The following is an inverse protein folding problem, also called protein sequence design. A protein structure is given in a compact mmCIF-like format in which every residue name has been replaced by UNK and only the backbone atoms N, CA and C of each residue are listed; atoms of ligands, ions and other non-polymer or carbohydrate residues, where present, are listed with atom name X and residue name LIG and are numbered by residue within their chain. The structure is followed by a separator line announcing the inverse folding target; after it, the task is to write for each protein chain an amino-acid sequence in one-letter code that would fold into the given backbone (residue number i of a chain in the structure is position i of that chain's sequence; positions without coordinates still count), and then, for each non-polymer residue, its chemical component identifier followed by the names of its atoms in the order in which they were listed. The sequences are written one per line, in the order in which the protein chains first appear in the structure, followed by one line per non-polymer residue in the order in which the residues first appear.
data_IF_102236291452
#
_entry.id   IF_102236291452
#
_cell.length_a   1.000
_cell.length_b   1.000
_cell.length_c   1.000
_cell.angle_alpha   90.00
_cell.angle_beta   90.00
_cell.angle_gamma   90.00
#
_symmetry.space_group_name_H-M   'P 1'
#
loop_
_entity.id
_entity.type
_entity.pdbx_description
1 polymer ?
#
# COMPACT_ATOMS: atom_id res chain seq x y z
N UNK A 1 16.55 45.51 -34.85
CA UNK A 1 16.04 45.94 -35.45
C UNK A 1 14.27 45.78 -35.97
N UNK A 2 13.40 46.41 -35.73
CA UNK A 2 13.47 47.84 -35.22
C UNK A 2 12.26 47.75 -34.37
N UNK A 3 11.90 49.38 -33.65
CA UNK A 3 10.88 50.67 -33.63
C UNK A 3 9.60 50.14 -34.63
N UNK A 4 8.63 50.69 -34.76
CA UNK A 4 8.22 51.46 -33.36
C UNK A 4 6.85 51.88 -33.70
N UNK A 5 5.87 52.73 -32.75
CA UNK A 5 6.06 53.57 -31.96
C UNK A 5 4.32 54.11 -31.60
N UNK A 6 4.85 54.18 -29.79
CA UNK A 6 4.18 55.39 -28.84
C UNK A 6 3.32 56.16 -29.73
N UNK A 7 1.97 56.36 -28.84
CA UNK A 7 1.03 57.65 -28.66
C UNK A 7 -0.07 57.30 -27.42
N UNK A 8 -0.50 58.09 -26.28
CA UNK A 8 -0.12 58.87 -26.33
C UNK A 8 -0.98 60.18 -25.50
N UNK A 9 -0.93 60.06 -23.47
CA UNK A 9 -1.82 60.96 -22.84
C UNK A 9 -3.11 61.71 -23.21
N UNK A 10 -4.00 61.31 -21.87
CA UNK A 10 -4.15 62.65 -21.36
C UNK A 10 -6.00 63.52 -20.89
N UNK A 11 -6.30 63.65 -19.72
CA UNK A 11 -7.34 64.57 -20.00
C UNK A 11 -8.23 64.87 -18.44
N UNK A 12 -7.94 65.75 -17.79
CA UNK A 12 -8.68 66.19 -16.52
C UNK A 12 -10.39 66.64 -16.58
N UNK A 13 -10.62 66.52 -15.28
CA UNK A 13 -11.92 67.03 -15.08
C UNK A 13 -12.27 68.99 -15.35
N UNK A 14 -13.19 69.24 -14.92
CA UNK A 14 -12.92 70.33 -14.01
C UNK A 14 -14.71 70.15 -13.68
N UNK A 15 -15.03 70.75 -12.31
CA UNK A 15 -16.23 70.89 -11.43
C UNK A 15 -17.18 72.02 -12.51
N UNK A 16 -18.57 72.25 -12.05
CA UNK A 16 -19.17 73.24 -11.59
C UNK A 16 -19.83 73.33 -10.45
N UNK A 17 -20.13 74.28 -9.98
CA UNK A 17 -21.06 74.49 -8.48
C UNK A 17 -22.07 74.86 -9.16
N UNK A 18 -23.19 75.01 -8.26
CA UNK A 18 -24.84 75.60 -8.46
C UNK A 18 -25.28 75.88 -7.75
N UNK A 19 -25.19 76.71 -6.32
CA UNK A 19 -26.41 77.29 -5.93
C UNK A 19 -27.07 76.77 -4.85
N UNK A 20 -27.63 77.10 -3.53
CA UNK A 20 -28.90 76.49 -2.86
C UNK A 20 -29.99 77.46 -2.56
N UNK A 21 -30.94 77.07 -2.16
CA UNK A 21 -31.94 77.68 -1.59
C UNK A 21 -32.30 76.50 0.00
N UNK A 22 -32.73 77.06 1.16
CA UNK A 22 -33.55 76.15 1.89
C UNK A 22 -34.62 76.52 1.90
N UNK A 23 -35.65 75.55 3.05
CA UNK A 23 -36.97 75.68 3.56
C UNK A 23 -36.93 75.03 4.85
N UNK A 24 -37.54 75.05 6.08
CA UNK A 24 -37.79 74.52 7.17
C UNK A 24 -38.34 73.42 7.18
N UNK A 25 -37.70 72.42 8.55
CA UNK A 25 -38.76 70.98 8.38
C UNK A 25 -39.93 71.41 9.08
N UNK A 26 -40.61 70.58 8.47
CA UNK A 26 -42.06 69.66 8.52
C UNK A 26 -42.00 68.74 9.50
N UNK A 27 -42.71 68.77 10.71
CA UNK A 27 -42.31 67.82 11.79
C UNK A 27 -43.16 66.67 11.74
N UNK A 28 -43.40 65.90 10.51
CA UNK A 28 -44.23 64.74 10.72
C UNK A 28 -43.71 63.81 10.27
N UNK A 29 -42.52 63.24 11.11
CA UNK A 29 -41.30 62.19 10.56
C UNK A 29 -41.24 61.25 11.82
N UNK A 30 -43.16 60.23 11.62
CA UNK A 30 -43.18 59.57 12.59
C UNK A 30 -44.40 58.83 12.49
N UNK A 31 -44.54 57.97 11.47
CA UNK A 31 -45.33 56.73 11.30
C UNK A 31 -45.21 55.38 10.52
N UNK A 32 -44.71 55.62 9.36
CA UNK A 32 -44.72 54.63 8.30
C UNK A 32 -42.92 53.51 8.48
N UNK A 33 -42.10 54.42 9.34
CA UNK A 33 -41.07 53.54 9.15
C UNK A 33 -41.10 51.64 10.06
N UNK A 34 -42.09 52.33 10.73
CA UNK A 34 -42.31 51.22 11.80
C UNK A 34 -43.39 49.75 11.42
N UNK A 35 -44.19 49.86 10.79
CA UNK A 35 -44.95 49.11 10.67
C UNK A 35 -44.14 48.31 9.01
N UNK A 36 -43.37 48.39 8.49
CA UNK A 36 -42.81 47.35 7.75
C UNK A 36 -41.58 46.41 8.41
N UNK A 37 -41.23 46.84 9.77
CA UNK A 37 -40.13 45.95 10.77
C UNK A 37 -40.71 44.86 10.85
N UNK A 38 -42.00 44.96 12.10
CA UNK A 38 -42.69 44.28 12.54
C UNK A 38 -43.28 43.32 11.67
N UNK A 39 -43.89 43.70 11.03
CA UNK A 39 -44.96 42.50 9.99
C UNK A 39 -43.88 41.68 8.93
N UNK A 40 -42.53 41.86 9.00
CA UNK A 40 -41.22 40.87 8.73
C UNK A 40 -40.57 40.13 9.82
N UNK A 41 -40.90 40.54 11.21
CA UNK A 41 -40.27 39.81 12.52
C UNK A 41 -41.68 38.77 12.40
N UNK A 42 -42.63 38.70 12.29
CA UNK A 42 -43.92 38.33 12.49
C UNK A 42 -43.89 36.55 11.84
N UNK A 43 -43.94 37.36 10.50
CA UNK A 43 -44.14 36.03 8.95
C UNK A 43 -43.19 35.16 9.51
N UNK A 44 -41.86 35.47 10.10
CA UNK A 44 -40.31 34.94 10.26
C UNK A 44 -40.40 33.88 11.58
N UNK A 45 -41.63 34.61 12.78
CA UNK A 45 -41.78 33.72 14.19
C UNK A 45 -42.98 33.07 13.24
N UNK A 46 -44.55 32.65 12.55
CA UNK A 46 -44.98 32.00 11.85
C UNK A 46 -44.44 30.64 11.50
N UNK A 47 -43.24 31.08 10.73
CA UNK A 47 -42.70 30.43 9.60
C UNK A 47 -41.75 29.47 10.50
N UNK A 48 -40.83 29.77 11.27
CA UNK A 48 -40.25 29.08 12.65
C UNK A 48 -41.31 28.10 13.05
N UNK A 49 -42.53 28.64 13.72
CA UNK A 49 -43.63 27.82 14.43
C UNK A 49 -43.90 26.96 13.29
N UNK A 50 -44.46 26.97 12.54
CA UNK A 50 -44.65 26.01 10.68
C UNK A 50 -43.84 25.17 10.85
N UNK A 51 -42.17 25.57 10.71
CA UNK A 51 -40.81 24.67 10.85
C UNK A 51 -41.03 23.49 11.99
N UNK A 52 -41.19 24.06 12.90
CA UNK A 52 -41.28 23.25 14.15
C UNK A 52 -43.00 22.20 14.80
N UNK A 53 -43.78 22.68 14.31
CA UNK A 53 -45.08 21.83 13.86
C UNK A 53 -44.30 20.43 13.31
N UNK A 54 -43.48 20.25 12.58
CA UNK A 54 -42.80 19.42 11.08
C UNK A 54 -42.01 17.76 11.94
N UNK A 55 -42.41 16.80 11.63
CA UNK A 55 -41.81 15.77 12.16
C UNK A 55 -40.06 15.71 11.92
N UNK A 56 -39.19 15.12 12.66
CA UNK A 56 -37.70 15.45 12.57
C UNK A 56 -36.87 15.64 11.34
N UNK A 57 -37.20 14.47 10.46
CA UNK A 57 -37.29 14.05 9.56
C UNK A 57 -37.82 15.16 8.23
N UNK A 58 -38.61 15.99 8.24
CA UNK A 58 -39.16 16.60 7.81
C UNK A 58 -38.66 18.11 7.96
N UNK A 59 -38.59 18.32 8.88
CA UNK A 59 -37.63 19.71 9.42
C UNK A 59 -36.75 19.72 8.22
N UNK A 60 -35.48 18.82 8.49
CA UNK A 60 -34.36 18.94 7.23
C UNK A 60 -34.60 18.82 6.09
N UNK A 61 -35.32 17.90 5.67
CA UNK A 61 -35.49 18.35 4.46
C UNK A 61 -36.64 19.67 3.84
N UNK A 62 -37.26 20.46 4.83
CA UNK A 62 -37.59 21.60 4.64
C UNK A 62 -36.56 22.79 4.68
N UNK A 63 -35.45 22.84 5.47
CA UNK A 63 -33.99 23.45 5.30
C UNK A 63 -33.19 23.45 4.38
N UNK A 64 -33.04 21.79 3.84
CA UNK A 64 -32.40 21.94 2.98
C UNK A 64 -33.06 22.16 1.34
N UNK A 65 -34.91 22.07 1.46
CA UNK A 65 -35.04 22.74 0.02
C UNK A 65 -34.98 24.28 0.34
N UNK A 66 -34.98 24.94 1.37
CA UNK A 66 -35.19 26.30 1.65
C UNK A 66 -33.63 26.76 1.21
N UNK A 67 -32.60 26.25 1.41
CA UNK A 67 -31.27 26.17 1.48
C UNK A 67 -31.12 26.20 -0.36
N UNK A 68 -31.71 25.12 -0.94
CA UNK A 68 -31.64 24.97 -2.57
C UNK A 68 -32.47 25.84 -3.31
N UNK A 69 -33.79 26.06 -2.72
CA UNK A 69 -34.38 27.48 -3.19
C UNK A 69 -32.88 28.93 -3.08
N UNK A 70 -32.55 28.80 -2.27
CA UNK A 70 -31.70 29.91 -2.03
C UNK A 70 -31.01 30.22 -3.36
N UNK A 71 -29.94 28.94 -3.25
CA UNK A 71 -28.78 28.84 -3.98
C UNK A 71 -29.50 28.63 -5.70
N UNK A 72 -30.50 28.51 -5.77
CA UNK A 72 -31.30 28.10 -7.22
C UNK A 72 -31.61 29.76 -7.20
N UNK A 73 -31.79 30.97 -6.68
CA UNK A 73 -32.32 32.00 -7.42
C UNK A 73 -31.14 32.88 -7.05
N UNK A 74 -30.06 32.74 -6.60
CA UNK A 74 -28.97 33.34 -6.79
C UNK A 74 -28.12 33.18 -8.23
N UNK A 75 -28.17 32.04 -8.19
CA UNK A 75 -27.88 31.33 -9.57
C UNK A 75 -28.43 32.07 -10.34
N UNK A 76 -29.57 32.00 -10.55
CA UNK A 76 -30.43 32.93 -11.58
C UNK A 76 -30.59 34.55 -11.49
N UNK A 77 -29.72 35.05 -10.43
CA UNK A 77 -30.00 36.66 -10.31
C UNK A 77 -31.09 37.05 -9.59
N UNK A 78 -31.54 36.33 -9.14
CA UNK A 78 -33.28 36.77 -8.93
C UNK A 78 -33.30 36.88 -7.05
N UNK A 79 -34.22 37.97 -6.96
CA UNK A 79 -34.38 38.06 -5.41
C UNK A 79 -35.72 37.52 -5.12
N UNK A 80 -36.87 36.92 -5.99
CA UNK A 80 -37.44 36.34 -5.48
C UNK A 80 -38.31 35.31 -7.06
N UNK A 81 -39.06 34.44 -6.65
CA UNK A 81 -39.56 33.94 -7.66
C UNK A 81 -41.53 34.39 -7.88
N UNK A 82 -42.03 34.48 -9.29
CA UNK A 82 -43.72 35.22 -9.45
C UNK A 82 -44.31 33.80 -9.02
N UNK A 83 -44.50 33.61 -7.82
CA UNK A 83 -45.27 32.41 -7.13
C UNK A 83 -46.56 32.82 -7.51
N UNK A 84 -47.60 31.98 -7.81
CA UNK A 84 -48.93 32.21 -8.21
C UNK A 84 -49.82 32.23 -7.57
N UNK A 85 -49.91 31.55 -6.08
CA UNK A 85 -49.97 31.85 -4.29
C UNK A 85 -49.24 31.94 -3.73
N UNK A 86 -49.61 33.30 -2.75
CA UNK A 86 -49.20 33.36 -1.37
C UNK A 86 -50.03 32.89 -0.23
N UNK A 87 -51.40 32.50 -1.00
CA UNK A 87 -52.19 32.44 -0.03
C UNK A 87 -52.82 31.44 0.55
N UNK A 88 -51.55 30.19 0.43
CA UNK A 88 -52.25 28.82 0.67
C UNK A 88 -50.80 28.02 1.65
N UNK A 89 -49.84 28.88 2.09
CA UNK A 89 -49.15 28.11 3.06
C UNK A 89 -49.56 28.06 4.51
N UNK A 90 -50.47 27.30 5.00
CA UNK A 90 -51.02 26.74 6.45
C UNK A 90 -50.39 25.96 7.62
N UNK A 91 -49.83 24.81 6.86
CA UNK A 91 -49.30 23.66 7.43
C UNK A 91 -47.95 23.47 6.99
N UNK A 92 -46.97 22.50 7.38
CA UNK A 92 -45.33 22.25 6.82
C UNK A 92 -45.49 21.36 5.68
N UNK A 93 -46.80 20.42 5.52
CA UNK A 93 -46.79 19.68 4.25
C UNK A 93 -47.40 21.19 2.67
N UNK A 94 -47.91 22.19 3.10
CA UNK A 94 -48.16 23.08 2.18
C UNK A 94 -46.99 23.92 2.36
N UNK A 95 -46.15 24.43 3.09
CA UNK A 95 -44.81 24.71 2.95
C UNK A 95 -44.18 23.86 2.27
N UNK A 96 -43.98 22.66 2.58
CA UNK A 96 -42.69 21.66 1.72
C UNK A 96 -43.43 21.64 0.03
N UNK A 97 -44.76 21.51 -0.04
CA UNK A 97 -45.04 21.72 -1.54
C UNK A 97 -44.45 23.00 -2.23
N UNK A 98 -44.88 23.68 -1.70
CA UNK A 98 -44.67 25.22 -1.94
C UNK A 98 -43.11 25.30 -2.31
N UNK A 99 -42.22 25.11 -1.23
CA UNK A 99 -40.46 24.74 -1.70
C UNK A 99 -40.46 24.16 -2.61
N UNK A 100 -41.12 22.81 -2.54
CA UNK A 100 -40.60 21.80 -3.65
C UNK A 100 -40.95 22.13 -5.49
N UNK A 101 -42.44 22.81 -5.26
CA UNK A 101 -42.97 23.75 -6.58
C UNK A 101 -41.99 25.06 -7.17
N UNK A 102 -41.75 25.42 -6.30
CA UNK A 102 -40.37 26.10 -6.24
C UNK A 102 -39.09 25.91 -6.79
N UNK A 103 -38.76 24.97 -6.36
CA UNK A 103 -37.37 24.11 -6.92
C UNK A 103 -37.89 23.66 -8.29
N UNK A 104 -38.86 23.04 -8.42
CA UNK A 104 -39.41 22.39 -9.76
C UNK A 104 -39.14 24.07 -11.01
N UNK A 105 -39.71 25.03 -10.28
CA UNK A 105 -39.74 26.40 -11.40
C UNK A 105 -38.23 26.69 -11.85
N UNK A 106 -37.72 26.65 -10.58
CA UNK A 106 -36.21 27.21 -10.88
C UNK A 106 -35.21 26.37 -11.57
N UNK A 107 -35.41 24.72 -11.78
CA UNK A 107 -35.14 24.33 -12.63
C UNK A 107 -35.05 24.04 -13.77
N UNK A 108 -37.02 24.08 -14.46
CA UNK A 108 -37.09 24.48 -15.33
C UNK A 108 -36.49 25.68 -15.95
N UNK A 109 -36.53 26.85 -15.25
CA UNK A 109 -36.03 28.00 -15.70
C UNK A 109 -34.31 27.59 -16.35
N UNK A 110 -33.52 27.15 -14.76
CA UNK A 110 -32.49 26.64 -15.51
C UNK A 110 -31.74 26.19 -16.48
N UNK A 111 -33.00 25.04 -17.04
CA UNK A 111 -32.53 24.53 -17.82
C UNK A 111 -32.88 24.61 -19.49
N UNK A 112 -34.03 25.26 -19.47
CA UNK A 112 -34.55 26.53 -20.60
C UNK A 112 -33.45 27.62 -20.89
N UNK A 113 -32.53 27.61 -19.54
CA UNK A 113 -31.18 28.27 -20.36
C UNK A 113 -30.06 27.83 -20.93
N UNK A 114 -29.91 27.31 -20.21
CA UNK A 114 -28.67 26.05 -20.63
C UNK A 114 -29.15 25.72 -21.98
N UNK A 115 -30.40 25.27 -22.15
CA UNK A 115 -30.66 24.29 -23.67
C UNK A 115 -30.75 26.20 -24.49
N UNK A 116 -31.01 27.11 -24.27
CA UNK A 116 -31.12 28.77 -24.73
C UNK A 116 -29.18 29.10 -25.44
N UNK A 117 -28.69 28.44 -24.08
CA UNK A 117 -26.90 28.73 -24.51
C UNK A 117 -26.46 27.31 -25.30
N UNK A 118 -26.99 26.22 -25.33
CA UNK A 118 -26.79 24.86 -26.16
C UNK A 118 -26.80 25.78 -27.67
N UNK A 119 -27.93 26.18 -28.09
CA UNK A 119 -28.67 26.78 -29.46
C UNK A 119 -27.54 28.02 -29.94
N UNK A 120 -27.11 28.48 -28.81
CA UNK A 120 -26.72 29.82 -29.17
C UNK A 120 -25.41 29.71 -29.75
N UNK A 121 -24.74 28.87 -28.71
CA UNK A 121 -23.06 28.69 -29.17
C UNK A 121 -22.89 27.04 -29.63
N UNK A 122 -23.19 26.38 -30.42
CA UNK A 122 -22.33 25.24 -30.27
C UNK A 122 -21.11 24.78 -29.85
N UNK A 123 -19.62 25.70 -29.77
CA UNK A 123 -18.96 25.49 -28.70
C UNK A 123 -19.52 25.21 -27.11
N UNK A 124 -20.87 25.40 -26.90
CA UNK A 124 -21.62 24.91 -25.14
C UNK A 124 -21.47 23.63 -25.07
N UNK A 125 -21.69 23.02 -26.26
CA UNK A 125 -21.89 21.34 -26.17
C UNK A 125 -20.05 20.91 -26.32
N UNK A 126 -19.37 21.40 -26.49
CA UNK A 126 -17.60 21.04 -26.48
C UNK A 126 -17.10 21.46 -25.00
N UNK A 127 -17.29 22.57 -24.27
CA UNK A 127 -16.87 23.17 -23.56
C UNK A 127 -17.53 21.82 -22.46
N UNK A 128 -18.86 21.49 -22.37
CA UNK A 128 -19.67 20.86 -21.39
C UNK A 128 -18.96 19.29 -21.60
N UNK A 129 -19.01 19.01 -22.72
CA UNK A 129 -18.46 17.62 -22.70
C UNK A 129 -16.26 17.54 -22.07
N UNK A 130 -15.93 19.19 -22.23
CA UNK A 130 -14.56 19.62 -21.61
C UNK A 130 -14.56 19.22 -20.77
N UNK A 131 -15.49 19.95 -19.64
CA UNK A 131 -15.71 19.87 -18.33
C UNK A 131 -16.08 18.65 -17.47
N UNK A 132 -16.73 18.17 -18.14
CA UNK A 132 -17.60 16.11 -17.55
C UNK A 132 -15.89 15.86 -18.07
N UNK A 133 -15.04 15.51 -18.63
CA UNK A 133 -13.98 14.78 -19.26
C UNK A 133 -12.57 15.77 -17.35
N UNK A 134 -12.95 16.92 -17.13
CA UNK A 134 -11.78 17.67 -16.35
C UNK A 134 -12.74 16.98 -14.90
N UNK A 135 -14.06 17.06 -14.94
CA UNK A 135 -14.33 16.56 -14.06
C UNK A 135 -14.35 14.93 -13.23
N UNK A 136 -14.26 14.18 -14.38
CA UNK A 136 -13.58 12.81 -14.24
C UNK A 136 -12.30 12.79 -13.85
N UNK A 137 -11.56 12.92 -14.34
CA UNK A 137 -10.09 13.75 -14.35
C UNK A 137 -10.13 14.13 -13.18
N UNK A 138 -10.55 14.83 -12.32
CA UNK A 138 -10.74 15.18 -11.13
C UNK A 138 -10.87 14.38 -9.96
N UNK A 139 -12.38 13.53 -10.18
CA UNK A 139 -12.58 12.23 -9.38
C UNK A 139 -11.47 11.32 -9.49
N UNK A 140 -11.03 10.96 -10.78
CA UNK A 140 -9.86 9.96 -10.57
C UNK A 140 -8.63 10.18 -10.01
N UNK A 141 -8.36 11.63 -9.83
CA UNK A 141 -6.88 11.99 -9.14
C UNK A 141 -7.27 12.12 -7.77
N UNK A 142 -8.36 12.70 -7.33
CA UNK A 142 -8.38 12.62 -5.88
C UNK A 142 -8.12 11.05 -5.46
N UNK A 143 -8.93 9.93 -6.20
CA UNK A 143 -9.21 8.64 -6.05
C UNK A 143 -7.42 8.12 -5.86
N UNK A 144 -6.44 8.38 -6.86
CA UNK A 144 -5.45 8.07 -7.18
C UNK A 144 -4.62 8.42 -5.63
N UNK A 145 -5.00 10.09 -5.23
CA UNK A 145 -3.86 10.81 -4.22
C UNK A 145 -4.59 9.86 -2.74
N UNK A 146 -6.31 9.73 -2.60
CA UNK A 146 -6.25 8.58 -1.40
C UNK A 146 -5.43 7.46 -1.49
N UNK A 147 -5.82 6.62 -2.43
CA UNK A 147 -4.64 5.15 -2.61
C UNK A 147 -3.52 5.31 -2.68
N UNK A 148 -2.57 6.30 -3.34
CA UNK A 148 -1.37 6.84 -2.78
C UNK A 148 -1.17 6.92 -1.31
N UNK A 149 -1.91 8.17 -0.48
CA UNK A 149 -1.90 7.88 0.89
C UNK A 149 -1.91 7.27 1.69
N UNK A 150 -3.02 6.03 1.67
CA UNK A 150 -3.29 5.01 2.39
C UNK A 150 -2.32 4.10 2.29
N UNK A 151 -1.66 3.73 0.70
CA UNK A 151 -0.64 2.82 0.28
C UNK A 151 0.44 2.94 1.20
N UNK A 152 0.91 4.37 1.54
CA UNK A 152 2.60 4.56 1.79
C UNK A 152 2.19 4.77 3.64
N UNK A 153 1.01 5.01 3.92
CA UNK A 153 0.96 4.72 5.24
C UNK A 153 0.61 3.26 5.98
N UNK A 154 0.35 2.22 4.83
CA UNK A 154 0.47 0.85 5.12
C UNK A 154 1.68 0.65 5.74
N UNK A 155 2.43 1.12 4.75
CA UNK A 155 3.95 0.53 4.24
C UNK A 155 5.19 1.00 5.48
N UNK A 156 4.18 1.93 6.53
CA UNK A 156 5.57 2.30 7.05
C UNK A 156 6.40 1.97 8.22
N UNK A 157 5.65 0.95 8.36
CA UNK A 157 6.96 -0.19 9.70
C UNK A 157 6.99 -1.44 8.91
N UNK A 158 7.91 -2.36 9.66
CA UNK A 158 8.99 -3.17 9.45
C UNK A 158 7.71 -4.73 9.11
N UNK A 159 7.09 -4.36 8.06
CA UNK A 159 5.99 -5.41 7.65
C UNK A 159 6.61 -6.23 6.64
N UNK A 160 6.28 -7.64 6.50
CA UNK A 160 6.65 -8.48 5.38
C UNK A 160 6.14 -7.98 3.77
N UNK A 161 6.39 -8.63 2.68
CA UNK A 161 5.74 -8.54 1.60
C UNK A 161 4.56 -8.90 1.38
N UNK A 162 4.04 -9.99 2.27
CA UNK A 162 2.72 -10.73 2.46
C UNK A 162 2.16 -9.98 3.16
N UNK A 163 2.27 -9.32 4.28
CA UNK A 163 0.98 -7.82 4.82
C UNK A 163 1.38 -6.76 4.12
N UNK A 164 2.19 -6.44 3.26
CA UNK A 164 2.25 -5.15 2.51
C UNK A 164 0.99 -5.50 1.34
N UNK A 165 1.37 -6.28 0.58
CA UNK A 165 0.16 -7.04 -0.11
C UNK A 165 -1.13 -7.27 -0.06
N UNK A 166 -1.26 -7.73 1.42
CA UNK A 166 -2.64 -7.45 1.66
C UNK A 166 -3.05 -6.55 2.08
N UNK A 167 -3.09 -5.49 3.15
CA UNK A 167 -2.76 -4.38 3.48
C UNK A 167 -2.96 -3.47 1.69
N UNK A 168 -2.65 -3.79 1.03
CA UNK A 168 -2.50 -2.77 -0.47
C UNK A 168 -3.61 -3.56 -1.03
N UNK A 169 -3.83 -4.59 -0.90
CA UNK A 169 -5.64 -5.34 -1.28
C UNK A 169 -6.72 -4.84 -0.35
N UNK A 170 -6.57 -4.71 0.68
CA UNK A 170 -7.51 -3.78 1.61
C UNK A 170 -8.21 -2.64 1.27
N UNK A 171 -7.05 -2.09 0.89
CA UNK A 171 -7.07 -0.63 0.78
C UNK A 171 -7.46 -0.13 -1.21
N UNK A 172 -7.18 -1.19 -1.80
CA UNK A 172 -7.91 -1.34 -3.41
C UNK A 172 -9.20 -2.11 -3.53
N UNK A 173 -9.53 -3.05 -1.98
CA UNK A 173 -10.54 -3.04 -1.63
C UNK A 173 -11.53 -2.20 -1.89
N UNK A 174 -11.67 -1.59 -0.68
CA UNK A 174 -12.32 -0.19 -0.21
C UNK A 174 -12.24 0.65 -1.18
N UNK A 175 -11.40 1.32 -1.76
CA UNK A 175 -11.51 2.29 -2.94
C UNK A 175 -11.61 2.06 -3.76
N UNK A 176 -12.00 0.82 -4.60
CA UNK A 176 -12.63 0.27 -5.54
C UNK A 176 -13.74 -0.14 -5.64
N UNK A 177 -14.12 -0.20 -4.39
CA UNK A 177 -15.67 -0.85 -3.86
C UNK A 177 -15.93 -1.95 -4.51
N UNK A 178 -14.75 -2.87 -4.26
CA UNK A 178 -14.98 -4.35 -4.45
C UNK A 178 -15.86 -5.08 -3.74
N UNK A 179 -16.10 -6.51 -3.63
CA UNK A 179 -16.89 -7.38 -2.81
C UNK A 179 -15.96 -8.26 -2.36
N UNK A 180 -14.79 -8.37 -2.84
CA UNK A 180 -13.85 -9.75 -2.58
C UNK A 180 -12.47 -9.41 -3.00
N UNK A 181 -11.45 -9.82 -2.48
CA UNK A 181 -9.97 -9.37 -3.02
C UNK A 181 -9.16 -10.78 -2.93
N UNK A 182 -8.25 -11.31 -4.00
CA UNK A 182 -6.79 -12.43 -3.58
C UNK A 182 -5.83 -11.72 -4.24
N UNK A 183 -5.06 -11.83 -3.03
CA UNK A 183 -3.60 -11.38 -3.08
C UNK A 183 -2.78 -12.86 -3.32
N UNK A 184 -2.09 -12.98 -4.16
CA UNK A 184 -0.69 -14.17 -4.05
C UNK A 184 0.11 -13.23 -4.71
N UNK A 185 1.56 -13.77 -4.12
CA UNK A 185 2.74 -13.84 -4.55
C UNK A 185 3.73 -14.64 -5.39
N UNK A 186 4.66 -14.54 -5.91
CA UNK A 186 5.93 -15.59 -6.45
C UNK A 186 6.89 -15.56 -5.53
N UNK A 187 6.83 -17.45 -5.07
CA UNK A 187 8.21 -17.52 -4.70
C UNK A 187 9.20 -18.26 -5.46
N UNK A 188 10.43 -18.37 -4.21
CA UNK A 188 11.43 -18.25 -5.33
C UNK A 188 11.86 -19.37 -6.08
N UNK A 189 10.81 -20.30 -6.01
CA UNK A 189 11.17 -21.75 -7.18
C UNK A 189 10.48 -21.30 -8.33
N UNK A 190 9.49 -20.20 -8.26
CA UNK A 190 8.62 -19.72 -9.20
C UNK A 190 7.27 -19.82 -9.38
N UNK A 191 6.75 -20.88 -8.27
CA UNK A 191 5.15 -20.72 -8.42
C UNK A 191 4.20 -19.72 -7.41
N UNK A 192 3.12 -19.75 -7.86
CA UNK A 192 2.59 -18.28 -7.04
C UNK A 192 1.60 -19.32 -5.96
N UNK A 193 1.91 -18.62 -5.01
CA UNK A 193 1.52 -18.70 -3.48
C UNK A 193 0.32 -17.83 -3.18
N UNK A 194 -0.92 -18.12 -2.66
CA UNK A 194 -2.14 -17.10 -2.22
C UNK A 194 -1.43 -16.88 -0.93
N UNK A 195 -1.63 -15.51 -0.57
CA UNK A 195 -1.16 -15.01 0.64
C UNK A 195 -2.70 -14.63 1.39
N UNK A 196 -3.46 -13.79 0.83
CA UNK A 196 -4.94 -13.08 1.51
C UNK A 196 -6.18 -12.94 0.38
N UNK A 197 -6.83 -13.53 1.27
CA UNK A 197 -8.42 -13.39 0.62
C UNK A 197 -9.36 -12.95 1.35
N UNK A 198 -9.83 -11.35 1.34
CA UNK A 198 -10.93 -11.62 2.11
C UNK A 198 -12.34 -10.70 1.49
N UNK A 199 -13.72 -10.53 2.37
CA UNK A 199 -14.44 -10.07 1.41
C UNK A 199 -14.61 -8.76 2.17
N UNK A 200 -15.72 -7.78 1.39
CA UNK A 200 -15.73 -6.44 2.13
C UNK A 200 -16.78 -6.41 3.41
N UNK A 201 -17.38 -7.27 3.92
CA UNK A 201 -18.18 -7.67 4.93
C UNK A 201 -16.98 -8.75 6.33
N UNK A 202 -15.93 -9.10 5.84
CA UNK A 202 -15.33 -9.90 6.25
C UNK A 202 -16.30 -11.47 6.38
N UNK A 203 -17.04 -11.59 5.27
CA UNK A 203 -17.49 -13.08 5.34
C UNK A 203 -16.74 -14.02 4.94
N UNK A 204 -17.15 -15.32 5.52
CA UNK A 204 -16.49 -16.42 4.48
C UNK A 204 -15.91 -16.08 3.27
N UNK A 205 -14.72 -16.74 3.40
CA UNK A 205 -13.53 -16.51 1.75
C UNK A 205 -14.03 -17.74 1.01
N UNK A 206 -14.65 -17.57 -0.01
CA UNK A 206 -15.36 -18.57 -1.25
C UNK A 206 -13.52 -19.37 -0.86
N UNK A 207 -14.34 -20.94 -1.75
CA UNK A 207 -13.16 -22.25 -1.75
C UNK A 207 -12.50 -21.77 -3.04
N UNK A 208 -13.22 -20.65 -4.32
CA UNK A 208 -12.22 -20.78 -5.50
C UNK A 208 -11.39 -20.19 -5.28
N UNK A 209 -11.14 -19.40 -4.04
CA UNK A 209 -9.52 -18.98 -3.69
C UNK A 209 -8.34 -19.33 -3.63
N UNK A 210 -8.51 -20.78 -3.65
CA UNK A 210 -7.56 -21.69 -3.72
C UNK A 210 -7.20 -22.51 -4.90
N UNK A 211 -8.72 -22.58 -5.77
CA UNK A 211 -8.02 -23.04 -6.90
C UNK A 211 -7.66 -22.34 -8.17
N UNK A 212 -7.89 -21.31 -7.94
CA UNK A 212 -7.63 -19.80 -9.24
C UNK A 212 -6.40 -20.50 -10.46
N UNK A 213 -6.37 -20.73 -10.97
CA UNK A 213 -5.89 -21.40 -12.25
C UNK A 213 -4.62 -21.07 -12.32
N UNK A 214 -3.32 -21.64 -11.78
CA UNK A 214 -2.26 -21.24 -11.96
C UNK A 214 -1.64 -21.66 -13.12
N UNK A 215 -2.04 -22.82 -13.57
CA UNK A 215 -1.17 -24.20 -14.42
C UNK A 215 -2.28 -24.31 -16.34
N UNK A 216 -2.91 -22.83 -16.04
CA UNK A 216 -3.20 -22.53 -17.74
C UNK A 216 -3.32 -21.27 -18.12
N UNK A 217 -2.23 -21.36 -19.02
CA UNK A 217 -1.86 -20.90 -20.17
C UNK A 217 -2.26 -19.43 -20.86
N UNK A 218 -4.34 -20.36 -21.24
CA UNK A 218 -4.93 -19.36 -21.57
C UNK A 218 -5.76 -18.16 -20.61
N UNK A 219 -5.72 -18.44 -19.33
CA UNK A 219 -6.61 -18.12 -18.62
C UNK A 219 -5.92 -16.08 -18.82
N UNK A 220 -6.98 -15.60 -18.73
CA UNK A 220 -6.71 -14.29 -19.03
C UNK A 220 -5.48 -13.74 -18.16
N UNK A 221 -5.39 -14.06 -16.92
CA UNK A 221 -4.74 -13.40 -15.29
C UNK A 221 -3.47 -13.87 -16.28
N UNK A 222 -3.36 -15.52 -16.25
CA UNK A 222 -2.29 -15.96 -17.08
C UNK A 222 -1.31 -15.56 -18.09
N UNK A 223 -2.22 -15.04 -19.02
CA UNK A 223 -1.82 -14.83 -19.88
C UNK A 223 -0.89 -13.35 -20.10
N UNK A 224 -1.78 -12.57 -19.05
CA UNK A 224 -1.12 -10.91 -19.10
C UNK A 224 -0.15 -11.25 -18.12
N UNK A 225 0.06 -12.63 -17.19
CA UNK A 225 1.60 -12.70 -16.20
C UNK A 225 2.78 -12.94 -17.38
N UNK A 226 2.38 -13.78 -18.25
CA UNK A 226 3.18 -13.85 -19.49
C UNK A 226 3.89 -12.77 -20.42
N UNK A 227 2.80 -11.95 -20.32
CA UNK A 227 3.13 -10.92 -21.46
C UNK A 227 4.54 -10.20 -20.10
N UNK A 228 4.55 -8.67 -21.30
CA UNK A 228 5.72 -8.01 -20.11
C UNK A 228 5.19 -6.86 -20.15
N UNK A 229 3.88 -6.31 -20.84
CA UNK A 229 3.44 -4.54 -20.78
C UNK A 229 2.46 -4.75 -20.41
N UNK A 230 1.26 -5.86 -19.67
CA UNK A 230 0.06 -5.97 -19.12
C UNK A 230 0.35 -5.53 -18.08
N UNK A 231 -0.01 -4.55 -17.67
CA UNK A 231 -0.14 -4.11 -15.70
C UNK A 231 -1.70 -4.33 -14.95
N UNK A 232 -2.41 -4.36 -15.40
CA UNK A 232 -3.74 -5.13 -15.60
C UNK A 232 -4.66 -5.79 -16.38
N UNK A 233 -5.37 -6.65 -15.65
CA UNK A 233 -6.54 -7.14 -16.32
C UNK A 233 -8.03 -7.25 -15.73
N UNK A 234 -8.93 -6.90 -16.99
CA UNK A 234 -10.06 -6.98 -16.88
C UNK A 234 -11.23 -7.61 -17.29
N UNK A 235 -11.66 -8.82 -16.13
CA UNK A 235 -12.85 -9.46 -17.04
C UNK A 235 -14.55 -9.41 -16.38
N UNK A 236 -15.08 -8.43 -17.61
CA UNK A 236 -16.49 -8.11 -17.18
C UNK A 236 -17.75 -9.17 -17.12
N UNK A 237 -18.01 -10.53 -18.06
CA UNK A 237 -18.16 -11.92 -17.70
C UNK A 237 -17.72 -12.87 -17.17
N UNK A 238 -17.45 -13.06 -15.65
CA UNK A 238 -17.33 -14.33 -15.54
C UNK A 238 -17.94 -16.06 -15.88
N UNK A 239 -19.01 -15.91 -16.59
CA UNK A 239 -19.63 -16.81 -16.70
C UNK A 239 -19.02 -18.50 -17.45
N UNK A 240 -17.76 -18.50 -17.78
CA UNK A 240 -17.42 -19.24 -18.72
C UNK A 240 -16.59 -19.05 -19.96
N UNK A 241 -15.93 -19.41 -20.46
CA UNK A 241 -15.27 -18.94 -21.85
C UNK A 241 -16.60 -19.91 -23.15
N UNK A 242 -16.73 -20.79 -22.53
CA UNK A 242 -17.60 -22.23 -23.41
C UNK A 242 -18.51 -21.98 -22.90
N UNK A 243 -19.33 -20.65 -22.32
CA UNK A 243 -20.47 -20.00 -22.53
C UNK A 243 -21.03 -18.50 -23.05
N UNK A 244 -19.95 -18.13 -23.50
CA UNK A 244 -19.83 -16.66 -24.03
C UNK A 244 -18.83 -15.70 -23.18
N UNK A 245 -18.78 -16.34 -21.81
CA UNK A 245 -17.46 -15.49 -21.17
C UNK A 245 -16.31 -15.54 -21.46
N UNK A 246 -15.39 -13.79 -20.61
CA UNK A 246 -14.52 -14.05 -20.57
C UNK A 246 -13.12 -14.87 -19.43
N UNK A 247 -13.84 -15.26 -18.76
CA UNK A 247 -12.85 -16.28 -17.83
C UNK A 247 -13.17 -17.26 -18.41
N UNK A 248 -11.75 -18.09 -18.08
CA UNK A 248 -11.87 -20.02 -18.69
C UNK A 248 -12.27 -20.56 -17.15
N UNK A 249 -12.04 -19.85 -16.19
CA UNK A 249 -12.79 -20.65 -15.14
C UNK A 249 -14.33 -20.10 -14.98
N UNK A 250 -15.10 -20.96 -14.45
CA UNK A 250 -16.37 -20.77 -14.28
C UNK A 250 -16.86 -20.25 -12.70
N UNK A 251 -16.25 -20.48 -12.13
CA UNK A 251 -16.50 -21.17 -10.41
C UNK A 251 -16.86 -19.96 -9.99
N UNK A 252 -16.10 -18.87 -10.10
CA UNK A 252 -16.54 -17.37 -9.53
C UNK A 252 -17.92 -17.18 -9.81
N UNK A 253 -18.37 -17.23 -10.77
CA UNK A 253 -19.26 -17.41 -11.26
C UNK A 253 -20.85 -18.10 -10.71
N UNK A 254 -20.41 -19.17 -10.46
CA UNK A 254 -21.43 -20.11 -9.56
C UNK A 254 -21.29 -19.38 -7.99
N UNK A 255 -20.31 -18.86 -7.57
CA UNK A 255 -20.37 -18.31 -6.23
C UNK A 255 -21.06 -16.99 -6.25
N UNK A 256 -21.44 -16.34 -7.39
CA UNK A 256 -22.00 -15.14 -7.81
C UNK A 256 -21.47 -13.85 -8.06
N UNK A 257 -20.10 -13.98 -8.01
CA UNK A 257 -19.06 -13.29 -8.72
C UNK A 257 -19.89 -12.81 -10.44
N UNK A 258 -19.78 -11.93 -10.98
CA UNK A 258 -19.96 -10.73 -12.65
C UNK A 258 -18.47 -10.89 -12.83
N UNK A 259 -17.92 -10.00 -12.26
CA UNK A 259 -16.84 -8.67 -13.08
C UNK A 259 -15.40 -9.21 -11.98
N UNK A 260 -14.06 -8.86 -12.58
CA UNK A 260 -12.89 -9.39 -11.97
C UNK A 260 -12.45 -8.03 -12.54
N UNK A 261 -11.37 -7.53 -11.63
CA UNK A 261 -10.06 -6.94 -11.97
C UNK A 261 -8.95 -7.21 -11.50
N UNK A 262 -7.85 -7.60 -12.23
CA UNK A 262 -7.16 -8.15 -12.11
C UNK A 262 -5.34 -7.52 -11.97
N UNK A 263 -4.75 -6.44 -11.07
CA UNK A 263 -3.46 -5.95 -11.14
C UNK A 263 -2.09 -6.66 -11.24
N UNK A 264 -1.11 -6.64 -11.52
CA UNK A 264 0.08 -7.81 -12.24
C UNK A 264 1.19 -6.95 -11.52
N UNK A 265 1.46 -7.27 -10.30
CA UNK A 265 2.47 -6.59 -9.90
C UNK A 265 4.13 -6.54 -10.35
N UNK A 266 4.69 -6.23 -11.10
CA UNK A 266 5.92 -6.26 -11.56
C UNK A 266 7.13 -5.65 -11.12
N UNK A 267 8.13 -6.16 -11.13
CA UNK A 267 9.66 -5.45 -10.69
C UNK A 267 10.35 -4.59 -12.04
N UNK A 268 11.24 -4.32 -11.24
CA UNK A 268 12.12 -3.29 -13.23
C UNK A 268 12.05 -4.04 -14.05
N UNK A 269 12.39 -5.42 -13.73
CA UNK A 269 12.83 -6.20 -15.45
C UNK A 269 11.10 -6.37 -15.77
N UNK A 270 10.60 -5.91 -15.07
CA UNK A 270 9.11 -6.63 -16.09
C UNK A 270 8.25 -7.86 -15.42
N UNK A 271 9.20 -8.27 -14.94
CA UNK A 271 8.56 -10.25 -14.72
C UNK A 271 7.29 -9.72 -13.27
N UNK A 272 6.40 -10.69 -13.73
CA UNK A 272 5.45 -10.42 -12.48
C UNK A 272 6.15 -11.45 -11.39
N UNK A 273 6.07 -10.94 -10.13
CA UNK A 273 5.74 -11.40 -8.81
C UNK A 273 4.98 -11.14 -8.30
N UNK A 274 3.69 -10.31 -8.17
CA UNK A 274 2.47 -10.39 -7.46
C UNK A 274 1.12 -10.27 -7.95
N UNK A 275 0.05 -10.62 -7.80
CA UNK A 275 -1.12 -10.58 -7.91
C UNK A 275 -2.09 -9.85 -7.14
N UNK A 276 -2.82 -8.64 -7.22
CA UNK A 276 -4.58 -8.34 -6.27
C UNK A 276 -5.29 -8.48 -7.53
N UNK A 277 -6.11 -9.72 -6.87
CA UNK A 277 -7.66 -9.88 -7.97
C UNK A 277 -8.53 -9.35 -7.06
N UNK A 278 -9.28 -8.28 -7.85
CA UNK A 278 -10.48 -8.03 -7.09
C UNK A 278 -11.65 -8.31 -8.04
N UNK A 279 -12.94 -8.76 -7.14
CA UNK A 279 -14.12 -9.24 -7.48
C UNK A 279 -15.88 -8.66 -7.59
N UNK A 280 -16.25 -8.59 -8.57
CA UNK A 280 -17.39 -7.90 -8.22
C UNK A 280 -18.87 -8.79 -8.72
N UNK A 281 -19.81 -8.61 -7.85
CA UNK A 281 -20.70 -8.93 -8.10
C UNK A 281 -22.27 -8.43 -8.88
N UNK A 282 -21.75 -7.35 -9.30
CA UNK A 282 -22.29 -6.82 -10.58
C UNK A 282 -21.08 -7.02 -11.82
N UNK A 283 -22.08 -6.84 -13.14
CA UNK A 283 -21.77 -6.74 -14.15
C UNK A 283 -21.09 -5.70 -14.74
N UNK A 284 -20.31 -6.15 -15.73
CA UNK A 284 -19.29 -4.62 -15.98
C UNK A 284 -18.59 -3.70 -15.11
N UNK A 285 -18.67 -4.21 -13.98
CA UNK A 285 -18.25 -3.15 -12.49
C UNK A 285 -17.15 -2.21 -13.14
N UNK A 286 -16.04 -3.02 -13.48
CA UNK A 286 -14.70 -2.16 -13.06
C UNK A 286 -14.68 -1.21 -14.65
N UNK A 287 -15.37 -1.07 -15.14
CA UNK A 287 -15.86 -0.75 -16.29
C UNK A 287 -15.89 1.21 -15.96
N UNK A 288 -15.98 1.23 -15.15
CA UNK A 288 -16.51 2.88 -14.67
C UNK A 288 -15.09 3.15 -14.27
N UNK A 289 -13.99 2.81 -14.43
CA UNK A 289 -12.53 3.33 -14.28
C UNK A 289 -11.89 3.40 -15.41
N UNK A 290 -11.14 4.74 -15.68
CA UNK A 290 -9.81 4.57 -16.89
C UNK A 290 -8.93 4.19 -17.20
N UNK A 291 -8.22 3.79 -18.36
CA UNK A 291 -7.40 2.65 -18.14
C UNK A 291 -5.91 3.10 -17.78
N UNK A 292 -5.95 4.50 -17.89
CA UNK A 292 -4.85 5.44 -17.18
C UNK A 292 -4.90 5.00 -16.07
N UNK A 293 -6.24 5.23 -15.25
CA UNK A 293 -6.00 5.14 -14.14
C UNK A 293 -5.53 3.80 -13.33
N UNK A 294 -6.37 2.74 -13.57
CA UNK A 294 -5.65 1.45 -13.64
C UNK A 294 -4.37 0.71 -13.79
N UNK A 295 -4.16 1.64 -14.97
CA UNK A 295 -2.28 1.56 -15.17
C UNK A 295 -1.77 2.51 -13.50
N UNK A 296 -2.03 3.13 -13.83
CA UNK A 296 -1.19 3.85 -12.30
C UNK A 296 -1.42 3.58 -11.14
N UNK A 297 -2.73 2.75 -10.86
CA UNK A 297 -2.82 2.04 -9.78
C UNK A 297 -2.19 1.28 -9.48
N UNK A 298 -1.46 0.08 -10.63
CA UNK A 298 -0.77 -1.23 -10.70
C UNK A 298 0.20 -0.75 -10.54
N UNK A 299 1.03 0.34 -11.01
CA UNK A 299 2.27 0.36 -10.96
C UNK A 299 2.54 1.39 -9.39
N UNK A 300 2.01 2.03 -8.94
CA UNK A 300 2.05 2.53 -7.66
C UNK A 300 2.06 0.96 -6.53
N UNK A 301 1.17 0.16 -6.45
CA UNK A 301 1.34 -1.19 -5.65
C UNK A 301 2.71 -1.78 -5.89
N UNK A 302 2.74 -2.25 -7.41
CA UNK A 302 4.01 -2.70 -7.73
C UNK A 302 5.28 -2.00 -7.19
N UNK A 303 5.17 -0.82 -6.97
CA UNK A 303 6.21 -0.25 -6.05
C UNK A 303 6.76 -0.09 -4.56
N UNK A 304 5.47 -0.15 -4.51
CA UNK A 304 5.35 -0.12 -2.99
C UNK A 304 5.54 -1.83 -1.82
N UNK A 305 4.75 -3.02 -3.05
CA UNK A 305 5.21 -4.28 -2.37
C UNK A 305 6.25 -4.45 -2.95
N UNK A 306 7.06 -4.14 -4.00
CA UNK A 306 8.19 -4.55 -4.57
C UNK A 306 9.38 -3.63 -4.14
N UNK A 307 9.10 -2.58 -3.68
CA UNK A 307 10.24 -2.04 -2.75
C UNK A 307 10.59 -2.82 -1.26
N UNK A 308 9.50 -3.06 -0.42
CA UNK A 308 9.65 -3.77 0.46
C UNK A 308 10.48 -5.50 0.35
N UNK A 309 9.95 -6.18 -1.03
CA UNK A 309 10.39 -7.52 -1.28
C UNK A 309 12.09 -6.75 -1.82
N UNK A 310 12.50 -5.91 -2.14
CA UNK A 310 14.00 -5.60 -2.63
C UNK A 310 14.56 -5.29 -1.31
N UNK A 311 13.98 -4.71 -0.29
CA UNK A 311 14.73 -4.12 1.07
C UNK A 311 15.02 -5.85 1.98
N UNK A 312 13.26 -6.55 1.48
CA UNK A 312 13.91 -7.84 2.62
C UNK A 312 14.99 -8.93 1.79
N UNK A 313 14.82 -8.58 0.43
CA UNK A 313 16.22 -9.23 -0.40
C UNK A 313 17.92 -8.80 0.45
N UNK A 314 17.75 -7.78 0.22
CA UNK A 314 18.97 -6.96 0.89
C UNK A 314 19.29 -6.71 1.83
N UNK A 315 18.35 -7.08 2.93
CA UNK A 315 18.68 -7.61 4.44
C UNK A 315 19.29 -9.39 4.46
N UNK A 316 18.28 -10.33 3.58
CA UNK A 316 18.50 -11.82 3.50
C UNK A 316 20.23 -11.49 3.03
N UNK A 317 20.33 -11.38 1.86
CA UNK A 317 22.04 -11.19 1.46
C UNK A 317 23.02 -10.63 2.12
N UNK A 318 22.82 -9.67 3.01
CA UNK A 318 23.75 -9.07 3.82
C UNK A 318 23.89 -10.16 5.20
N UNK A 319 22.79 -10.69 5.60
CA UNK A 319 22.82 -12.03 6.69
C UNK A 319 23.60 -13.34 6.45
N UNK A 320 23.32 -13.31 5.10
CA UNK A 320 24.09 -14.48 4.76
C UNK A 320 25.08 -14.08 3.75
N UNK A 321 25.72 -12.98 3.38
CA UNK A 321 27.27 -12.68 3.69
C UNK A 321 27.67 -12.78 5.02
N UNK A 322 27.03 -12.15 5.90
CA UNK A 322 27.74 -12.14 7.14
C UNK A 322 28.08 -13.48 7.99
N UNK A 323 26.86 -14.94 7.52
CA UNK A 323 26.80 -15.86 7.76
C UNK A 323 28.17 -16.32 7.44
N UNK A 324 28.49 -16.24 6.11
CA UNK A 324 29.51 -16.58 5.30
C UNK A 324 31.27 -16.33 5.55
N UNK A 325 30.97 -14.99 6.28
CA UNK A 325 32.31 -14.47 6.72
C UNK A 325 32.74 -15.14 8.04
N UNK A 326 31.71 -15.43 8.92
CA UNK A 326 31.63 -15.48 10.19
C UNK A 326 31.72 -17.06 10.22
N UNK A 327 31.14 -18.14 9.56
CA UNK A 327 31.39 -19.36 9.10
C UNK A 327 32.69 -19.69 8.53
N UNK A 328 33.36 -19.08 7.59
CA UNK A 328 34.38 -19.43 7.07
C UNK A 328 35.90 -19.12 8.27
N UNK A 329 35.64 -17.98 8.92
CA UNK A 329 36.57 -17.73 9.79
C UNK A 329 36.70 -19.01 11.37
N UNK A 330 35.04 -19.61 11.54
CA UNK A 330 35.12 -20.55 12.41
C UNK A 330 35.59 -21.93 12.05
N UNK A 331 35.42 -22.27 10.42
CA UNK A 331 35.62 -23.39 9.24
C UNK A 331 37.51 -23.05 9.49
N UNK A 332 38.01 -22.27 9.42
CA UNK A 332 39.49 -21.99 9.02
C UNK A 332 40.45 -21.83 10.60
N UNK A 333 39.56 -21.69 11.80
CA UNK A 333 39.93 -21.91 13.23
C UNK A 333 40.26 -23.24 13.01
N UNK A 334 38.70 -23.76 13.01
CA UNK A 334 38.97 -25.32 13.42
C UNK A 334 39.49 -26.24 12.52
N UNK A 335 39.83 -26.02 11.58
CA UNK A 335 41.27 -26.60 10.42
C UNK A 335 42.37 -26.32 11.21
N UNK A 336 42.82 -25.48 11.40
CA UNK A 336 43.98 -24.78 12.06
C UNK A 336 44.18 -25.60 12.85
N UNK A 337 43.19 -25.73 14.45
CA UNK A 337 43.65 -26.44 15.34
C UNK A 337 43.58 -28.02 15.20
N UNK A 338 43.03 -28.53 13.82
CA UNK A 338 42.54 -30.26 13.72
C UNK A 338 44.02 -30.40 12.66
N UNK A 339 44.95 -28.90 12.37
CA UNK A 339 46.08 -29.57 11.71
C UNK A 339 47.03 -30.06 12.61
N UNK A 340 47.10 -28.81 13.35
CA UNK A 340 47.75 -28.94 14.81
C UNK A 340 47.96 -30.51 15.39
N UNK A 341 47.09 -30.70 15.92
CA UNK A 341 46.39 -31.31 16.50
C UNK A 341 46.82 -33.20 15.89
N UNK A 342 46.64 -33.30 14.16
CA UNK A 342 47.22 -34.14 13.55
C UNK A 342 48.69 -34.07 13.12
N UNK A 343 49.24 -33.30 13.40
CA UNK A 343 50.47 -33.14 12.91
C UNK A 343 51.12 -33.63 14.35
N UNK A 344 51.09 -33.32 15.23
CA UNK A 344 51.51 -33.68 16.60
C UNK A 344 50.54 -35.03 16.91
N UNK A 345 49.87 -35.91 16.45
CA UNK A 345 49.51 -37.77 17.07
C UNK A 345 50.32 -37.95 15.81
N UNK A 346 51.00 -37.25 14.58
CA UNK A 346 51.45 -37.82 13.79
C UNK A 346 52.67 -38.23 13.94
N UNK A 347 53.54 -37.43 15.17
CA UNK A 347 54.73 -37.22 14.73
C UNK A 347 54.83 -38.45 16.61
N UNK A 348 53.87 -38.30 17.20
CA UNK A 348 53.78 -39.05 18.45
C UNK A 348 53.75 -40.79 17.72
N UNK A 349 52.91 -41.18 17.03
CA UNK A 349 52.74 -42.15 15.96
C UNK A 349 53.74 -42.94 15.87
N UNK A 350 54.80 -42.16 15.08
CA UNK A 350 56.42 -42.21 14.52
C UNK A 350 57.08 -42.74 15.61
N UNK A 351 56.91 -42.58 17.04
CA UNK A 351 57.75 -42.30 17.85
C UNK A 351 57.45 -43.64 18.42
N UNK A 352 56.39 -43.63 18.86
CA UNK A 352 55.73 -45.36 19.25
C UNK A 352 55.95 -46.23 18.60
N UNK A 353 55.90 -46.14 16.97
CA UNK A 353 56.19 -46.63 15.96
C UNK A 353 57.60 -47.74 16.48
N UNK A 354 58.81 -46.71 16.30
CA UNK A 354 59.59 -47.04 16.76
C UNK A 354 60.28 -47.54 18.08
N UNK A 355 59.50 -47.21 18.86
CA UNK A 355 59.60 -48.01 20.05
C UNK A 355 58.84 -49.38 20.48
N UNK A 356 57.57 -49.63 19.22
CA UNK A 356 57.00 -51.01 19.38
C UNK A 356 58.03 -52.09 18.35
N UNK A 357 58.96 -51.26 17.43
CA UNK A 357 59.93 -52.08 16.86
C UNK A 357 61.06 -52.56 17.24
N UNK A 358 61.39 -52.34 19.12
CA UNK A 358 62.42 -52.90 19.36
C UNK A 358 62.05 -53.90 20.41
N UNK A 359 62.80 -55.00 20.24
CA UNK A 359 62.59 -56.50 20.70
C UNK A 359 63.01 -56.35 21.88
N UNK A 360 61.77 -57.07 22.40
CA UNK A 360 61.34 -57.42 23.99
C UNK A 360 62.41 -58.29 24.65
N UNK A 361 63.40 -58.73 25.66
CA UNK A 361 63.97 -59.09 25.84
C UNK A 361 63.67 -60.51 27.01
N UNK A 362 63.08 -61.75 26.32
CA UNK A 362 62.20 -62.69 27.52
C UNK A 362 62.82 -63.44 28.66
N UNK A 363 64.02 -63.36 28.48
CA UNK A 363 65.13 -64.51 29.14
C UNK A 363 66.29 -63.84 29.60
N UNK A 364 66.88 -64.13 31.03
CA UNK A 364 67.53 -63.35 32.19
C UNK A 364 68.82 -62.41 31.92
N UNK A 365 69.23 -61.77 32.89
CA UNK A 365 70.01 -60.05 32.24
C UNK A 365 71.87 -60.78 32.23
N UNK A 366 71.81 -60.48 30.67
CA UNK A 366 73.40 -60.10 31.03
C UNK A 366 73.75 -58.40 30.47
N UNK A 367 74.82 -57.74 30.56
CA UNK A 367 75.36 -56.92 30.03
C UNK A 367 74.94 -56.01 29.17
N UNK A 368 74.79 -56.89 27.96
CA UNK A 368 74.59 -56.03 26.50
C UNK A 368 72.57 -56.05 26.62
N UNK A 369 71.83 -56.93 27.30
CA UNK A 369 71.12 -56.68 27.78
C UNK A 369 70.49 -55.68 28.57
N UNK A 370 71.36 -55.60 29.27
CA UNK A 370 71.45 -54.25 30.77
C UNK A 370 71.36 -53.00 29.55
N UNK A 371 72.36 -52.87 28.49
CA UNK A 371 72.52 -51.54 27.42
C UNK A 371 71.32 -51.77 26.68
N UNK A 372 70.42 -53.07 26.01
CA UNK A 372 69.28 -52.75 25.07
C UNK A 372 67.71 -52.19 26.23
N UNK A 373 67.97 -52.72 27.40
CA UNK A 373 66.83 -52.16 28.46
C UNK A 373 66.66 -51.04 28.64
N UNK A 374 68.23 -50.59 28.67
CA UNK A 374 68.69 -48.89 28.91
C UNK A 374 68.19 -47.98 27.73
N UNK A 375 68.39 -48.80 26.53
CA UNK A 375 67.80 -48.23 25.40
C UNK A 375 66.13 -47.95 24.96
N UNK A 376 65.41 -49.19 25.31
CA UNK A 376 63.89 -49.19 25.38
C UNK A 376 63.80 -48.09 26.60
N UNK A 377 64.34 -48.15 27.99
CA UNK A 377 64.13 -46.93 29.04
C UNK A 377 64.03 -45.61 28.11
N UNK A 378 65.11 -45.36 27.83
CA UNK A 378 65.49 -43.98 27.28
C UNK A 378 64.71 -43.93 26.03
N UNK A 379 63.68 -44.69 25.24
CA UNK A 379 62.82 -44.43 24.08
C UNK A 379 61.84 -44.41 24.81
N UNK A 380 61.54 -44.92 25.92
CA UNK A 380 60.34 -44.68 26.30
C UNK A 380 60.15 -43.75 26.88
N UNK A 381 61.05 -43.10 28.02
CA UNK A 381 61.57 -41.61 28.25
C UNK A 381 61.31 -41.18 27.30
N UNK A 382 61.83 -40.73 25.78
CA UNK A 382 61.25 -39.75 24.92
C UNK A 382 60.04 -39.77 24.57
N UNK A 383 59.69 -40.62 24.77
CA UNK A 383 57.96 -40.18 24.27
C UNK A 383 57.36 -39.59 25.54
N UNK A 384 57.48 -40.72 26.86
CA UNK A 384 56.94 -39.84 27.43
C UNK A 384 57.69 -38.18 28.25
N UNK A 385 58.51 -37.81 27.36
CA UNK A 385 58.68 -36.59 27.36
C UNK A 385 58.43 -35.66 26.19
N UNK A 386 57.88 -36.19 24.89
CA UNK A 386 57.49 -35.54 23.64
C UNK A 386 55.83 -34.92 24.09
N UNK A 387 55.29 -36.28 24.41
CA UNK A 387 53.79 -36.28 24.40
C UNK A 387 53.55 -35.17 25.97
N UNK A 388 53.49 -33.80 25.26
CA UNK A 388 53.30 -32.69 25.93
C UNK A 388 51.34 -32.91 25.78
N UNK A 389 50.43 -32.58 26.89
CA UNK A 389 49.24 -33.02 26.71
C UNK A 389 48.33 -31.91 26.79
N UNK A 390 48.97 -30.75 27.42
CA UNK A 390 48.27 -29.44 27.21
C UNK A 390 48.15 -28.73 26.00
N UNK A 391 49.37 -28.36 25.15
CA UNK A 391 48.99 -28.22 23.50
C UNK A 391 47.59 -28.63 22.82
N UNK A 392 47.78 -29.98 22.74
CA UNK A 392 46.73 -30.70 22.16
C UNK A 392 45.37 -30.72 22.68
N UNK A 393 45.15 -30.38 24.35
CA UNK A 393 44.09 -30.10 24.79
C UNK A 393 43.97 -28.80 24.53
N UNK A 394 44.85 -27.91 24.92
CA UNK A 394 44.20 -26.31 24.17
C UNK A 394 43.63 -25.94 22.93
N UNK A 395 44.28 -26.84 21.84
CA UNK A 395 44.10 -26.91 20.56
C UNK A 395 42.82 -27.67 20.26
N UNK A 396 42.11 -28.76 20.65
CA UNK A 396 41.12 -29.21 21.03
C UNK A 396 40.32 -28.39 21.18
N UNK A 397 39.88 -27.46 22.21
CA UNK A 397 39.32 -26.57 23.29
C UNK A 397 38.99 -24.95 22.26
N UNK A 398 40.40 -24.91 21.61
CA UNK A 398 40.10 -23.99 20.48
C UNK A 398 39.48 -24.43 19.17
N UNK A 399 39.29 -25.67 18.81
CA UNK A 399 38.56 -25.64 18.02
C UNK A 399 36.98 -25.80 18.53
N UNK A 400 36.73 -26.80 19.53
CA UNK A 400 35.32 -27.16 20.38
C UNK A 400 34.83 -25.12 20.10
N UNK A 401 35.60 -24.29 21.25
CA UNK A 401 35.16 -22.91 20.68
C UNK A 401 34.75 -22.57 19.07
N UNK A 402 35.34 -22.65 18.14
CA UNK A 402 35.00 -22.30 16.54
C UNK A 402 33.83 -23.19 16.25
N UNK A 403 33.67 -24.65 16.99
CA UNK A 403 31.79 -25.03 16.43
C UNK A 403 31.19 -24.20 17.30
N UNK A 404 31.11 -24.14 18.72
CA UNK A 404 30.66 -23.66 19.55
C UNK A 404 29.86 -22.21 19.01
N UNK A 405 30.90 -20.78 18.63
CA UNK A 405 30.64 -19.75 17.81
C UNK A 405 29.76 -19.91 16.01
N UNK A 406 30.21 -21.43 15.45
CA UNK A 406 29.19 -21.00 14.48
C UNK A 406 28.06 -21.99 14.71
N UNK A 407 27.40 -22.81 15.82
CA UNK A 407 26.35 -23.27 16.28
C UNK A 407 25.84 -22.09 17.01
N UNK A 408 25.79 -20.88 17.60
CA UNK A 408 25.88 -19.87 18.24
C UNK A 408 25.34 -18.97 17.09
N UNK A 409 26.09 -18.53 15.94
CA UNK A 409 25.88 -17.74 14.72
C UNK A 409 24.05 -18.27 14.09
N UNK A 410 24.23 -20.05 14.39
CA UNK A 410 23.14 -20.55 13.32
C UNK A 410 21.66 -20.39 14.22
N UNK A 411 22.00 -20.71 15.34
CA UNK A 411 20.80 -20.12 16.62
C UNK A 411 20.24 -18.92 16.17
N UNK A 412 21.50 -18.14 16.67
CA UNK A 412 21.07 -16.42 16.72
C UNK A 412 20.19 -15.71 14.99
N UNK A 413 20.56 -16.20 14.13
CA UNK A 413 19.96 -16.51 12.74
C UNK A 413 18.77 -16.55 12.49
N UNK A 414 18.43 -18.48 13.29
CA UNK A 414 16.85 -18.76 13.48
C UNK A 414 16.20 -17.92 13.99
N UNK A 415 16.67 -17.38 15.34
CA UNK A 415 15.76 -16.36 16.09
C UNK A 415 15.61 -15.11 15.47
N UNK A 416 16.88 -14.60 14.99
CA UNK A 416 16.79 -13.46 13.98
C UNK A 416 15.81 -13.51 12.70
N UNK A 417 15.45 -14.87 11.84
CA UNK A 417 14.36 -14.99 11.02
C UNK A 417 12.68 -14.81 11.86
N UNK A 418 12.66 -15.11 12.91
CA UNK A 418 11.62 -14.83 13.54
C UNK A 418 11.17 -13.77 14.13
N UNK A 419 12.51 -13.19 15.18
CA UNK A 419 12.47 -11.86 15.67
C UNK A 419 13.81 -10.69 15.32
N UNK A 420 13.42 -10.02 14.01
CA UNK A 420 14.61 -9.34 13.67
C UNK A 420 15.33 -8.46 14.32
N UNK A 421 16.77 -8.69 15.14
CA UNK A 421 17.69 -8.18 15.64
C UNK A 421 18.60 -6.70 14.71
N UNK A 422 18.12 -5.13 14.69
CA UNK A 422 19.37 -4.72 13.68
C UNK A 422 20.12 -3.76 15.18
N UNK A 423 21.38 -4.37 14.61
CA UNK A 423 22.71 -3.21 14.88
C UNK A 423 23.02 -2.05 13.84
N UNK A 424 23.12 -0.92 14.81
CA UNK A 424 23.92 0.07 13.66
C UNK A 424 25.30 0.55 13.64
N UNK A 425 25.67 0.21 12.67
CA UNK A 425 27.02 0.10 12.81
C UNK A 425 27.38 1.55 12.38
N UNK A 426 29.04 1.65 12.36
CA UNK A 426 29.19 3.03 12.65
C UNK A 426 29.26 3.88 11.66
N UNK A 427 29.51 3.54 10.23
CA UNK A 427 28.46 4.02 9.28
C UNK A 427 27.29 4.20 8.39
N UNK A 428 26.07 4.09 9.41
CA UNK A 428 24.82 4.32 9.06
C UNK A 428 24.05 3.06 8.01
N UNK A 429 25.10 2.00 8.04
CA UNK A 429 24.44 0.77 7.48
C UNK A 429 23.66 -0.22 8.63
N UNK A 430 22.47 -0.96 8.54
CA UNK A 430 21.86 -1.47 9.42
C UNK A 430 22.27 -2.81 9.14
N UNK A 431 22.11 -3.46 10.01
CA UNK A 431 22.48 -4.87 9.86
C UNK A 431 22.06 -6.00 10.77
N UNK A 432 21.34 -7.00 10.59
CA UNK A 432 21.47 -7.99 11.87
C UNK A 432 22.48 -8.53 12.89
N UNK A 433 22.22 -8.44 14.10
CA UNK A 433 23.36 -8.65 14.76
C UNK A 433 22.98 -10.65 14.85
N UNK A 434 24.64 -10.95 15.11
CA UNK A 434 24.70 -12.44 14.30
C UNK A 434 25.89 -12.91 15.33
N UNK A 435 26.23 -11.89 16.15
CA UNK A 435 27.40 -12.64 17.24
C UNK A 435 26.73 -13.38 18.48
N UNK A 436 27.21 -14.30 18.77
CA UNK A 436 26.67 -15.21 19.87
C UNK A 436 27.15 -14.86 21.54
N UNK A 437 27.85 -13.47 21.22
CA UNK A 437 28.30 -12.09 22.50
C UNK A 437 27.57 -11.32 22.87
N UNK A 438 26.29 -10.79 22.34
CA UNK A 438 25.90 -9.47 22.55
C UNK A 438 24.40 -9.73 23.20
N UNK A 439 24.16 -11.64 23.95
CA UNK A 439 23.51 -11.16 24.65
C UNK A 439 24.22 -12.08 26.24
#
# INVERSE_FOLDING_TARGET
MGKANVFGRGGARPDKSGEAKGAMPNPDSGNEAQCGIESRLDVRAEMAALIVSAPPGVRGAIFDLMGSVKTGLDAIGKKSIPHKNRDRVKDWQSLLTALTGMRLYLDRVQSSRIDRLRHAHPNYAILEHRFELLKRAYEDNTLMIEILFALINAGSEFQTPSEVLEQSAEIMLAELEADLFVCRLRDREGNWKNIAANTAKMDQTPLFVLDLEENFPFHPVMRAVAGQNITYVLSNNLQGSERGGESYDCVPYQEGYRSRLAFILRDLERKAFGLIMLYSRAENFFSRYDSKFLGDCSRVVSLTVGSRLEVGRDALAKAAGGMAHVGNNALALLRNCLEIVAEEIAVFAEDAAVFQSMPVPEEPFDQDKARQAAGMVRAAQRIMKGFDAEPLRDSVRCALEGAERLRGAIANLLEAVENPVIMHYIRGEEVLDLDPRNK
#
